data_IF_743607522667
#
_entry.id   IF_743607522667
#
_cell.length_a   1.000
_cell.length_b   1.000
_cell.length_c   1.000
_cell.angle_alpha   90.00
_cell.angle_beta   90.00
_cell.angle_gamma   90.00
#
_symmetry.space_group_name_H-M   'P 1'
#
loop_
_entity.id
_entity.type
_entity.pdbx_description
1 polymer ?
#
# COMPACT_ATOMS: atom_id res chain seq x y z
N UNK A 1 -8.76 27.51 2.69
CA UNK A 1 -8.81 27.06 3.30
C UNK A 1 -9.37 25.53 3.80
N UNK A 2 -8.17 25.09 4.12
CA UNK A 2 -8.47 23.80 4.81
C UNK A 2 -9.66 23.29 5.95
N UNK A 3 -10.76 22.65 5.81
CA UNK A 3 -11.89 22.86 6.36
C UNK A 3 -11.76 21.80 7.49
N UNK A 4 -10.64 20.91 7.51
CA UNK A 4 -10.81 20.07 8.21
C UNK A 4 -9.23 19.41 8.55
N UNK A 5 -8.20 19.96 8.99
CA UNK A 5 -6.75 19.62 9.35
C UNK A 5 -7.00 19.62 10.89
N UNK A 6 -6.66 18.87 11.26
CA UNK A 6 -6.54 18.20 12.84
C UNK A 6 -5.30 18.40 12.98
N UNK A 7 -5.30 20.05 13.98
CA UNK A 7 -4.05 20.32 14.26
C UNK A 7 -2.77 19.80 14.53
N UNK A 8 -2.71 18.49 15.10
CA UNK A 8 -1.89 18.28 15.79
C UNK A 8 -1.64 16.75 14.33
N UNK A 9 -2.17 16.34 13.56
CA UNK A 9 -2.16 15.39 12.38
C UNK A 9 -1.06 16.65 11.63
N UNK A 10 -1.08 17.87 11.52
CA UNK A 10 -0.72 18.79 10.67
C UNK A 10 0.75 19.10 11.24
N UNK A 11 0.71 18.73 11.88
CA UNK A 11 2.22 18.85 12.65
C UNK A 11 3.59 17.59 12.48
N UNK A 12 2.31 16.47 12.56
CA UNK A 12 3.49 15.35 12.47
C UNK A 12 4.69 15.73 11.04
N UNK A 13 5.54 15.05 11.76
CA UNK A 13 6.85 15.22 10.29
C UNK A 13 5.99 14.17 8.87
N UNK A 14 6.83 15.50 7.67
CA UNK A 14 6.34 15.68 6.52
C UNK A 14 4.83 15.69 6.17
N UNK A 15 3.72 15.81 7.19
CA UNK A 15 2.33 16.38 6.78
C UNK A 15 2.28 17.76 6.83
N UNK A 16 3.08 18.77 7.47
CA UNK A 16 2.87 19.88 7.32
C UNK A 16 3.01 21.24 5.94
N UNK A 17 3.58 20.77 5.10
CA UNK A 17 3.47 20.77 3.85
C UNK A 17 3.04 19.86 2.74
N UNK A 18 2.32 19.87 1.58
CA UNK A 18 2.21 19.62 0.44
C UNK A 18 3.48 19.28 -0.70
N UNK A 19 4.58 19.47 -0.10
CA UNK A 19 5.57 19.62 -0.98
C UNK A 19 6.15 18.41 -0.67
N UNK A 20 6.93 18.07 0.63
CA UNK A 20 7.62 16.61 1.02
C UNK A 20 6.94 15.33 0.08
N UNK A 21 5.34 15.00 0.16
CA UNK A 21 5.13 14.60 -0.19
C UNK A 21 5.10 14.16 -2.28
N UNK A 22 4.57 15.05 -2.62
CA UNK A 22 4.87 15.92 -4.04
C UNK A 22 6.50 15.59 -4.62
N UNK A 23 7.24 15.98 -3.96
CA UNK A 23 8.81 16.08 -4.17
C UNK A 23 9.25 14.24 -4.13
N UNK A 24 9.07 13.66 -2.55
CA UNK A 24 8.99 12.08 -2.59
C UNK A 24 8.06 11.21 -4.01
N UNK A 25 7.12 11.61 -4.18
CA UNK A 25 6.50 10.75 -5.22
C UNK A 25 7.56 10.96 -6.82
N UNK A 26 7.71 12.57 -6.83
CA UNK A 26 8.05 12.79 -8.37
C UNK A 26 9.65 12.38 -7.86
N UNK A 27 10.67 12.57 -7.36
CA UNK A 27 11.48 11.97 -7.37
C UNK A 27 11.68 10.16 -7.56
N UNK A 28 10.71 9.75 -7.02
CA UNK A 28 10.62 8.30 -6.61
C UNK A 28 10.08 7.93 -8.43
N UNK A 29 9.21 9.05 -8.78
CA UNK A 29 9.21 8.47 -10.45
C UNK A 29 10.24 8.76 -11.65
N UNK A 30 10.86 9.81 -11.19
CA UNK A 30 12.38 9.97 -12.18
C UNK A 30 13.13 9.34 -12.08
N UNK A 31 13.45 8.36 -10.54
CA UNK A 31 14.47 7.71 -10.42
C UNK A 31 14.02 6.20 -11.08
N UNK A 32 12.87 5.41 -10.37
CA UNK A 32 12.21 4.56 -11.36
C UNK A 32 12.07 4.28 -12.77
N UNK A 33 11.72 5.45 -12.92
CA UNK A 33 11.66 5.26 -15.02
C UNK A 33 13.13 5.72 -15.91
N UNK A 34 14.19 6.78 -15.30
CA UNK A 34 14.87 7.31 -15.84
C UNK A 34 16.19 6.93 -15.51
N UNK A 35 16.20 7.86 -14.16
CA UNK A 35 17.61 7.84 -13.63
C UNK A 35 18.14 6.82 -13.66
N UNK A 36 17.69 5.68 -12.55
CA UNK A 36 18.05 4.59 -11.92
C UNK A 36 18.36 3.64 -13.33
N UNK A 37 17.68 3.59 -14.05
CA UNK A 37 18.76 2.49 -15.11
C UNK A 37 19.91 3.18 -15.91
N UNK A 38 19.72 4.53 -15.86
CA UNK A 38 20.98 5.15 -16.35
C UNK A 38 22.20 4.82 -15.49
N UNK A 39 21.71 5.34 -14.03
CA UNK A 39 22.95 5.09 -13.26
C UNK A 39 23.89 3.74 -13.33
N UNK A 40 22.70 2.68 -12.79
CA UNK A 40 22.89 0.73 -12.96
C UNK A 40 24.10 0.29 -14.27
N UNK A 41 23.68 1.76 -15.96
CA UNK A 41 24.60 1.22 -16.36
C UNK A 41 25.74 1.01 -16.58
N UNK A 42 26.66 0.56 -17.41
CA UNK A 42 27.98 -0.44 -16.86
C UNK A 42 28.41 -0.65 -15.73
N UNK A 43 27.38 -0.94 -14.42
CA UNK A 43 27.58 -1.66 -12.97
C UNK A 43 27.36 -2.32 -12.93
N UNK A 44 28.23 -3.81 -12.66
CA UNK A 44 27.56 -4.75 -11.80
C UNK A 44 26.22 -5.05 -11.15
N UNK A 45 25.37 -5.99 -11.05
CA UNK A 45 24.38 -5.72 -10.34
C UNK A 45 24.56 -6.09 -8.88
N UNK A 46 24.23 -5.33 -7.65
CA UNK A 46 24.88 -5.45 -6.37
C UNK A 46 24.87 -6.82 -5.74
N UNK A 47 25.39 -7.39 -4.78
CA UNK A 47 25.09 -8.70 -3.77
C UNK A 47 24.32 -7.76 -2.41
N UNK A 48 22.96 -7.24 -2.34
CA UNK A 48 22.28 -6.56 -1.70
C UNK A 48 21.57 -7.75 -0.72
N UNK A 49 21.83 -8.83 -1.02
CA UNK A 49 20.68 -9.92 -0.27
C UNK A 49 20.32 -10.38 1.24
N UNK A 50 21.71 -9.95 2.24
CA UNK A 50 21.70 -9.43 3.53
C UNK A 50 20.64 -8.29 3.64
N UNK A 51 20.84 -7.20 3.15
CA UNK A 51 19.93 -6.12 3.28
C UNK A 51 18.86 -6.10 2.86
N UNK A 52 18.55 -6.75 1.39
CA UNK A 52 16.85 -7.69 1.17
C UNK A 52 16.34 -7.90 2.17
N UNK A 53 17.00 -9.08 2.68
CA UNK A 53 16.64 -10.28 4.12
C UNK A 53 15.95 -9.39 5.16
N UNK A 54 16.77 -8.38 5.94
CA UNK A 54 16.70 -7.53 6.91
C UNK A 54 15.67 -6.34 6.56
N UNK A 55 15.60 -5.85 5.34
CA UNK A 55 14.40 -4.93 4.93
C UNK A 55 13.10 -5.44 5.19
N UNK A 56 13.27 -7.22 4.43
CA UNK A 56 11.56 -7.74 4.51
C UNK A 56 11.48 -8.30 5.81
N UNK A 57 12.29 -8.69 6.80
CA UNK A 57 11.69 -8.89 8.00
C UNK A 57 11.29 -7.71 8.60
N UNK A 58 12.12 -6.53 8.74
CA UNK A 58 11.47 -5.26 8.90
C UNK A 58 9.97 -5.14 8.79
N UNK A 59 9.87 -4.97 7.25
CA UNK A 59 8.42 -4.85 6.68
C UNK A 59 7.41 -5.72 6.78
N UNK A 60 7.89 -7.28 7.41
CA UNK A 60 6.99 -8.37 8.08
C UNK A 60 6.85 -7.88 9.63
N UNK A 61 7.44 -7.61 10.24
CA UNK A 61 6.78 -7.05 11.53
C UNK A 61 6.13 -6.13 11.81
N UNK A 62 6.86 -4.61 10.88
CA UNK A 62 5.92 -3.53 10.78
C UNK A 62 4.55 -3.60 10.38
N UNK A 63 4.47 -4.35 9.50
CA UNK A 63 3.31 -4.51 9.01
C UNK A 63 2.07 -5.77 9.97
N UNK A 64 2.68 -6.53 10.55
CA UNK A 64 2.26 -7.69 11.61
C UNK A 64 1.54 -6.77 13.11
N UNK A 65 2.39 -6.05 13.33
CA UNK A 65 2.35 -5.36 14.05
C UNK A 65 1.36 -4.18 14.13
N UNK A 66 0.90 -3.56 12.79
CA UNK A 66 0.07 -2.62 12.09
C UNK A 66 -1.19 -3.31 12.11
N UNK A 67 -1.65 -4.51 11.59
CA UNK A 67 -2.20 -5.35 10.94
C UNK A 67 -3.07 -5.50 12.14
N UNK A 68 -2.41 -6.18 13.42
CA UNK A 68 -2.66 -6.80 14.69
C UNK A 68 -3.56 -5.63 15.42
N UNK A 69 -2.71 -4.43 15.50
CA UNK A 69 -3.49 -2.96 16.76
C UNK A 69 -4.62 -2.54 15.09
N UNK A 70 -4.52 -2.03 14.12
CA UNK A 70 -6.12 -2.00 13.45
C UNK A 70 -6.60 -2.62 13.56
N UNK A 71 -6.17 -4.12 13.80
CA UNK A 71 -7.59 -5.58 13.56
C UNK A 71 -8.35 -5.37 15.59
N UNK A 72 -7.40 -5.45 16.35
CA UNK A 72 -7.83 -4.64 17.33
C UNK A 72 -9.23 -3.49 17.73
N UNK A 73 -8.84 -2.74 17.10
CA UNK A 73 -9.34 -1.00 16.99
C UNK A 73 -10.61 -1.15 16.11
N UNK A 74 -10.54 -2.43 14.84
CA UNK A 74 -11.85 -2.54 14.05
C UNK A 74 -12.61 -3.43 14.38
N UNK A 75 -12.29 -4.87 15.60
CA UNK A 75 -12.88 -6.05 15.60
C UNK A 75 -12.89 -5.46 17.16
N UNK A 76 -12.49 -5.56 17.90
CA UNK A 76 -12.28 -6.42 19.54
C UNK A 76 -12.70 -4.56 20.23
N UNK A 77 -12.74 -3.30 19.61
CA UNK A 77 -13.18 -2.34 20.44
C UNK A 77 -13.38 -1.44 19.27
N UNK A 78 -14.03 -1.61 18.33
CA UNK A 78 -14.45 -1.24 17.17
C UNK A 78 -14.60 0.98 17.70
N UNK A 79 -13.42 1.55 16.97
CA UNK A 79 -13.83 2.43 17.29
C UNK A 79 -14.60 3.13 16.36
N UNK A 80 -15.18 2.96 15.05
CA UNK A 80 -16.20 3.53 14.46
C UNK A 80 -17.31 2.59 14.27
N UNK A 81 -18.66 3.51 13.38
CA UNK A 81 -19.37 2.00 13.13
C UNK A 81 -19.05 1.99 11.83
N UNK A 82 -19.07 0.46 11.51
CA UNK A 82 -18.84 0.00 10.18
C UNK A 82 -19.59 0.77 9.10
N UNK A 83 -20.95 0.72 9.32
CA UNK A 83 -21.94 1.59 8.37
C UNK A 83 -21.39 2.89 7.70
N UNK A 84 -20.46 3.44 8.59
CA UNK A 84 -20.44 5.15 8.39
C UNK A 84 -18.72 5.26 9.52
N UNK A 85 -17.94 5.03 8.50
CA UNK A 85 -16.57 5.40 9.19
C UNK A 85 -16.03 6.68 9.12
N UNK A 86 -16.61 7.62 9.46
CA UNK A 86 -15.97 9.29 9.30
C UNK A 86 -14.67 9.50 10.32
N UNK A 87 -14.49 10.69 9.88
CA UNK A 87 -12.57 10.57 11.09
C UNK A 87 -13.48 10.88 12.31
N UNK A 88 -12.51 10.65 13.27
CA UNK A 88 -12.88 10.97 14.65
C UNK A 88 -13.56 12.29 14.73
N UNK A 89 -14.03 12.82 16.51
CA UNK A 89 -14.03 14.10 16.49
C UNK A 89 -12.60 14.35 17.12
N UNK A 90 -12.04 15.52 17.34
CA UNK A 90 -10.47 16.16 18.07
C UNK A 90 -10.66 15.42 19.83
N UNK A 91 -11.80 15.56 20.15
CA UNK A 91 -12.07 14.97 21.86
C UNK A 91 -12.34 13.90 21.77
N UNK A 92 -12.39 13.06 20.35
CA UNK A 92 -12.45 11.28 20.82
C UNK A 92 -11.63 11.10 21.77
N UNK A 93 -11.49 10.07 22.49
CA UNK A 93 -10.51 9.28 23.35
C UNK A 93 -9.88 8.56 22.72
N UNK A 94 -10.04 8.03 21.62
CA UNK A 94 -8.99 7.31 20.80
C UNK A 94 -8.79 8.00 19.50
N UNK A 95 -8.79 8.97 19.71
CA UNK A 95 -8.51 10.04 18.52
C UNK A 95 -6.69 9.80 18.38
N UNK A 96 -5.85 9.97 18.90
CA UNK A 96 -4.48 9.69 19.09
C UNK A 96 -3.85 8.42 18.90
N UNK A 97 -5.02 7.29 18.54
CA UNK A 97 -4.92 6.49 18.13
C UNK A 97 -5.08 5.93 16.55
N UNK A 98 -6.15 6.93 15.89
CA UNK A 98 -6.78 6.81 14.86
C UNK A 98 -5.27 7.50 13.77
N UNK A 99 -5.04 8.67 14.65
CA UNK A 99 -4.05 9.66 14.22
C UNK A 99 -2.47 8.27 14.22
N UNK A 100 -2.23 7.63 14.78
CA UNK A 100 -0.88 7.18 15.03
C UNK A 100 -1.25 5.76 13.92
N UNK A 101 -2.20 5.11 13.96
CA UNK A 101 -2.45 4.33 12.99
C UNK A 101 -2.36 4.63 11.12
N UNK A 102 -3.10 5.55 10.80
CA UNK A 102 -3.02 6.90 9.72
C UNK A 102 -1.79 7.40 9.38
N UNK A 103 -0.70 7.64 10.23
CA UNK A 103 -0.02 8.01 9.98
C UNK A 103 1.61 6.96 9.89
N UNK A 104 1.35 6.01 10.30
CA UNK A 104 2.26 4.96 10.46
C UNK A 104 2.02 4.52 9.05
N UNK A 105 0.73 4.31 8.34
CA UNK A 105 0.46 3.81 7.22
C UNK A 105 1.16 4.59 6.00
N UNK A 106 1.09 6.03 6.04
CA UNK A 106 1.56 7.12 4.90
C UNK A 106 2.69 6.78 5.66
N UNK A 107 3.79 6.54 6.22
CA UNK A 107 5.17 6.35 6.53
C UNK A 107 5.41 4.93 6.37
N UNK A 108 4.92 3.54 6.14
CA UNK A 108 5.12 2.68 5.23
C UNK A 108 4.93 2.49 4.04
N UNK A 109 4.36 3.25 3.35
CA UNK A 109 4.18 3.44 1.85
C UNK A 109 5.46 4.12 1.07
N UNK A 110 5.95 5.19 2.09
CA UNK A 110 6.89 5.88 1.44
C UNK A 110 8.18 5.16 2.05
N UNK A 111 8.22 4.36 2.79
CA UNK A 111 9.15 3.07 2.75
C UNK A 111 8.98 1.67 1.82
N UNK A 112 7.62 1.96 1.31
CA UNK A 112 8.23 0.92 0.54
C UNK A 112 8.39 1.42 -0.84
N UNK A 113 8.54 2.34 -1.26
CA UNK A 113 9.61 3.19 -2.17
C UNK A 113 10.98 2.61 -2.67
N UNK A 114 10.93 2.11 -1.14
CA UNK A 114 12.61 1.32 -1.28
C UNK A 114 12.70 -0.24 -2.08
N UNK A 115 11.49 -0.86 -1.95
CA UNK A 115 11.22 -1.97 -2.91
C UNK A 115 11.88 -1.58 -4.59
N UNK A 116 11.43 -0.53 -5.65
CA UNK A 116 12.07 -0.11 -6.36
C UNK A 116 13.21 -0.08 -6.76
N UNK A 117 14.08 0.86 -5.25
CA UNK A 117 16.03 1.12 -5.10
C UNK A 117 16.61 -0.57 -5.19
N UNK A 118 15.91 -1.17 -4.81
CA UNK A 118 16.21 -2.71 -4.23
C UNK A 118 16.81 -3.44 -6.05
N UNK A 119 15.42 -3.39 -6.75
CA UNK A 119 15.27 -3.90 -7.98
C UNK A 119 16.09 -3.44 -8.97
N UNK A 120 16.15 -2.16 -8.58
CA UNK A 120 17.18 -1.17 -9.83
C UNK A 120 18.61 -1.86 -9.77
N UNK A 121 18.95 -1.90 -8.16
CA UNK A 121 20.48 -2.12 -7.77
C UNK A 121 20.53 -4.16 -8.13
N UNK A 122 19.91 -4.53 -8.35
CA UNK A 122 19.68 -6.04 -8.53
C UNK A 122 19.87 -6.40 -10.22
N UNK A 123 19.35 -5.23 -10.84
CA UNK A 123 19.28 -5.30 -11.99
C UNK A 123 17.98 -6.06 -12.43
N UNK A 124 17.33 -6.13 -11.48
CA UNK A 124 15.72 -7.26 -11.77
C UNK A 124 14.69 -6.11 -12.55
N UNK A 125 14.95 -5.54 -13.36
CA UNK A 125 14.09 -4.17 -14.18
C UNK A 125 12.78 -5.11 -14.83
N UNK A 126 12.77 -6.52 -14.53
CA UNK A 126 11.59 -7.07 -15.33
C UNK A 126 10.27 -7.15 -13.97
N UNK A 127 11.10 -6.67 -12.74
CA UNK A 127 9.97 -6.17 -11.45
C UNK A 127 9.50 -4.87 -11.44
N UNK A 128 10.24 -3.93 -12.14
CA UNK A 128 9.31 -2.92 -12.40
C UNK A 128 8.30 -2.86 -13.48
N UNK A 129 7.19 -2.65 -13.33
CA UNK A 129 5.74 -2.95 -14.18
C UNK A 129 5.29 -1.66 -14.05
N UNK A 130 4.93 -1.38 -15.02
CA UNK A 130 3.55 0.05 -14.81
C UNK A 130 2.90 -0.38 -13.72
N UNK A 131 2.11 -1.47 -13.02
CA UNK A 131 1.58 -2.20 -12.05
C UNK A 131 2.25 -1.39 -10.55
N UNK A 132 3.75 -1.62 -10.70
CA UNK A 132 4.74 -1.87 -9.86
C UNK A 132 4.75 -0.40 -9.61
N UNK A 133 5.01 0.25 -10.46
CA UNK A 133 5.39 1.85 -10.44
C UNK A 133 4.25 2.75 -10.28
N UNK A 134 3.09 2.47 -10.79
CA UNK A 134 1.86 3.45 -10.52
C UNK A 134 1.50 2.97 -9.10
N UNK A 135 1.33 1.61 -8.60
CA UNK A 135 0.89 1.55 -6.93
C UNK A 135 1.62 2.26 -6.14
N UNK A 136 3.11 2.02 -6.21
CA UNK A 136 3.79 2.54 -5.51
C UNK A 136 3.75 4.28 -5.36
N UNK A 137 3.81 4.75 -6.39
CA UNK A 137 3.50 6.32 -6.32
C UNK A 137 2.10 6.53 -5.69
N UNK A 138 0.74 6.26 -6.74
CA UNK A 138 -0.60 6.67 -6.07
C UNK A 138 -0.91 6.20 -4.93
N UNK A 139 -0.12 5.29 -4.07
CA UNK A 139 -0.57 4.95 -2.45
C UNK A 139 0.50 5.77 -1.91
N UNK A 140 1.63 6.27 -1.94
CA UNK A 140 2.18 7.27 -1.11
C UNK A 140 1.36 8.70 -1.62
N UNK A 141 1.10 9.10 -3.16
CA UNK A 141 0.73 10.75 -3.43
C UNK A 141 -0.88 10.46 -2.87
N UNK A 142 -1.64 9.64 -2.69
CA UNK A 142 -3.11 9.61 -2.51
C UNK A 142 -3.28 9.61 -0.57
N UNK A 143 -2.52 8.56 0.23
CA UNK A 143 -2.57 8.56 1.24
C UNK A 143 -2.21 10.09 2.06
N UNK A 144 -0.97 10.28 1.82
CA UNK A 144 -0.93 11.80 1.93
C UNK A 144 -1.82 13.09 2.09
N UNK A 145 -2.52 12.98 0.03
CA UNK A 145 -3.40 14.24 0.06
C UNK A 145 -4.87 14.08 0.96
N UNK A 146 -5.17 12.41 1.00
CA UNK A 146 -6.54 12.39 1.51
C UNK A 146 -6.06 12.76 3.39
N UNK A 147 -5.33 12.36 3.65
CA UNK A 147 -4.59 12.84 5.03
C UNK A 147 -4.76 14.34 5.58
N UNK A 148 -4.16 14.92 4.29
CA UNK A 148 -4.11 16.73 4.28
C UNK A 148 -5.15 17.30 3.99
N UNK A 149 -6.13 17.31 2.95
CA UNK A 149 -7.19 17.39 2.87
C UNK A 149 -8.84 17.12 3.84
N UNK A 150 -8.96 15.96 4.16
CA UNK A 150 -10.13 15.10 4.43
C UNK A 150 -9.54 14.86 6.25
N UNK A 151 -8.34 14.90 6.52
CA UNK A 151 -8.23 14.62 8.03
C UNK A 151 -7.89 12.89 8.11
N UNK A 152 -7.17 12.47 9.34
CA UNK A 152 -7.16 11.33 9.72
C UNK A 152 -7.89 10.35 9.51
N UNK A 153 -8.17 8.79 9.01
CA UNK A 153 -8.92 7.85 9.50
C UNK A 153 -10.06 7.63 8.77
N UNK A 154 -10.87 7.34 9.55
CA UNK A 154 -12.41 6.80 8.84
C UNK A 154 -12.35 5.62 7.49
N UNK A 155 -13.01 5.74 6.88
CA UNK A 155 -13.04 4.44 5.99
C UNK A 155 -11.71 3.99 5.63
N UNK A 156 -10.47 5.01 5.52
CA UNK A 156 -9.52 4.39 4.85
C UNK A 156 -8.92 3.26 6.03
N UNK A 157 -9.32 3.27 7.38
CA UNK A 157 -8.92 2.15 8.59
C UNK A 157 -9.24 0.40 7.80
N UNK A 158 -10.41 0.11 6.50
CA UNK A 158 -10.53 -1.04 6.18
C UNK A 158 -9.41 -1.02 5.24
N UNK A 159 -9.18 -0.17 4.40
CA UNK A 159 -7.98 -0.30 3.26
C UNK A 159 -6.84 -0.84 4.04
N UNK A 160 -6.32 0.17 5.12
CA UNK A 160 -5.17 0.22 5.78
C UNK A 160 -5.22 -1.46 6.76
N UNK A 161 -6.06 -1.88 7.34
CA UNK A 161 -6.41 -3.34 7.78
C UNK A 161 -6.06 -4.60 6.68
N UNK A 162 -6.45 -4.19 5.75
CA UNK A 162 -6.60 -5.55 4.34
C UNK A 162 -4.81 -5.12 3.95
N UNK A 163 -4.31 -4.43 3.95
CA UNK A 163 -3.56 -3.89 3.10
C UNK A 163 -2.08 -4.46 4.12
N UNK A 164 -2.27 -4.15 5.30
CA UNK A 164 -0.78 -4.79 6.05
C UNK A 164 -1.34 -5.83 6.53
N UNK A 165 -2.68 -6.65 6.35
CA UNK A 165 -2.50 -8.16 6.45
C UNK A 165 -1.57 -8.98 4.77
N UNK A 166 -1.90 -8.11 3.73
CA UNK A 166 -1.50 -8.52 2.97
C UNK A 166 0.03 -8.37 2.63
N UNK A 167 0.51 -7.10 3.23
CA UNK A 167 1.87 -6.79 3.31
C UNK A 167 2.34 -7.79 3.93
N UNK A 168 1.93 -8.18 5.06
CA UNK A 168 2.63 -9.43 5.82
C UNK A 168 3.12 -10.67 5.13
N UNK A 169 2.10 -10.77 4.52
CA UNK A 169 1.95 -11.95 3.66
C UNK A 169 3.33 -11.78 2.23
N UNK A 170 3.05 -10.60 2.04
CA UNK A 170 3.77 -10.41 0.38
C UNK A 170 4.99 -10.91 0.69
N UNK A 171 5.61 -9.87 1.82
CA UNK A 171 7.06 -9.50 2.38
C UNK A 171 7.51 -10.81 2.78
N UNK A 172 6.89 -11.57 3.59
CA UNK A 172 7.13 -12.92 4.54
C UNK A 172 7.31 -14.04 2.87
N UNK A 173 6.51 -13.63 1.70
CA UNK A 173 7.04 -14.33 0.77
C UNK A 173 8.59 -13.96 -0.01
N UNK A 174 8.98 -12.50 0.22
CA UNK A 174 9.96 -12.01 -0.71
C UNK A 174 11.23 -12.23 0.39
N UNK A 175 10.71 -12.20 1.66
CA UNK A 175 11.88 -12.43 2.59
C UNK A 175 12.61 -14.40 2.44
N UNK A 176 11.70 -15.19 2.74
CA UNK A 176 11.60 -16.07 2.63
C UNK A 176 12.53 -16.45 0.91
N UNK A 177 12.09 -15.80 -0.12
CA UNK A 177 12.88 -16.18 -1.72
C UNK A 177 14.45 -15.19 -1.86
N UNK A 178 14.16 -14.52 -0.74
CA UNK A 178 15.91 -14.14 -0.30
C UNK A 178 16.97 -14.93 0.08
N UNK A 179 16.37 -15.62 1.16
CA UNK A 179 16.63 -16.23 1.98
C UNK A 179 17.30 -17.91 1.06
N UNK A 180 16.42 -18.10 0.20
CA UNK A 180 16.24 -19.43 -0.51
C UNK A 180 16.17 -19.25 -1.93
N UNK A 181 17.52 -18.67 -2.10
CA UNK A 181 16.89 -18.11 -4.00
C UNK A 181 16.62 -19.62 -4.88
N UNK A 182 16.89 -20.87 -4.62
CA UNK A 182 16.62 -22.13 -5.19
C UNK A 182 15.06 -22.33 -5.06
N UNK A 183 14.52 -21.70 -3.84
CA UNK A 183 13.11 -22.14 -4.26
C UNK A 183 11.89 -21.41 -4.66
N UNK A 184 12.73 -19.72 -5.48
CA UNK A 184 11.92 -19.07 -5.76
C UNK A 184 11.38 -19.36 -6.96
N UNK A 185 11.44 -20.34 -7.53
CA UNK A 185 10.83 -21.45 -9.01
C UNK A 185 9.52 -21.97 -8.23
N UNK A 186 9.43 -22.69 -7.04
CA UNK A 186 8.85 -23.59 -6.34
C UNK A 186 8.36 -23.39 -5.57
N UNK A 187 8.06 -22.02 -4.67
CA UNK A 187 7.11 -21.69 -4.18
C UNK A 187 5.80 -21.34 -4.83
N UNK A 188 4.67 -22.48 -4.49
CA UNK A 188 3.69 -22.88 -5.29
C UNK A 188 2.52 -21.82 -4.73
N UNK A 189 2.84 -21.49 -3.63
CA UNK A 189 1.10 -20.10 -3.29
C UNK A 189 1.94 -18.89 -3.34
N UNK A 190 2.66 -18.52 -4.29
CA UNK A 190 3.00 -17.32 -4.87
C UNK A 190 1.67 -16.52 -5.98
N UNK A 191 0.90 -17.52 -6.64
CA UNK A 191 -0.48 -17.44 -7.25
C UNK A 191 -1.24 -16.96 -6.11
N UNK A 192 -1.46 -17.37 -4.68
CA UNK A 192 -2.73 -17.09 -3.73
C UNK A 192 -1.95 -16.00 -3.10
N UNK A 193 -1.04 -15.21 -3.20
CA UNK A 193 -0.84 -13.89 -2.62
C UNK A 193 -1.75 -13.29 -3.41
N UNK A 194 -0.98 -13.43 -4.90
CA UNK A 194 -1.88 -12.32 -5.83
C UNK A 194 -3.76 -12.47 -5.89
N UNK A 195 -4.03 -13.47 -5.59
CA UNK A 195 -5.54 -13.58 -5.41
C UNK A 195 -6.43 -12.90 -4.31
N UNK A 196 -5.51 -13.13 -3.11
CA UNK A 196 -5.69 -12.28 -2.02
C UNK A 196 -5.75 -10.76 -2.32
N UNK A 197 -4.33 -10.13 -2.84
CA UNK A 197 -4.34 -8.95 -3.48
C UNK A 197 -5.56 -8.61 -4.14
N UNK A 198 -5.96 -9.15 -4.73
CA UNK A 198 -7.01 -8.69 -5.68
C UNK A 198 -8.61 -8.71 -4.78
N UNK A 199 -8.81 -10.13 -4.00
CA UNK A 199 -10.30 -10.15 -2.96
C UNK A 199 -9.65 -8.98 -2.24
N UNK A 200 -8.92 -8.28 -1.49
CA UNK A 200 -8.37 -7.10 -0.64
C UNK A 200 -8.93 -5.77 -1.52
N UNK A 201 -8.58 -5.68 -2.84
CA UNK A 201 -9.35 -4.63 -3.50
C UNK A 201 -11.08 -4.66 -3.22
N UNK A 202 -11.25 -6.02 -3.80
CA UNK A 202 -12.85 -6.31 -3.94
C UNK A 202 -13.48 -5.90 -2.86
N UNK A 203 -12.61 -6.46 -1.51
CA UNK A 203 -13.70 -5.71 -0.27
C UNK A 203 -13.56 -4.38 0.18
N UNK A 204 -12.38 -3.98 -0.50
CA UNK A 204 -12.37 -2.53 0.07
C UNK A 204 -13.75 -1.66 -0.99
N UNK A 205 -13.74 -2.06 -2.18
CA UNK A 205 -14.51 -1.87 -3.54
C UNK A 205 -16.29 -1.63 -2.42
N UNK A 206 -16.20 -3.10 -2.35
CA UNK A 206 -17.61 -3.37 -1.68
C UNK A 206 -18.21 -2.30 -0.39
N UNK A 207 -17.46 -2.38 0.49
CA UNK A 207 -17.14 -1.44 1.98
C UNK A 207 -17.27 0.11 0.86
N UNK A 208 -16.61 0.18 0.48
CA UNK A 208 -16.84 1.89 -0.10
C UNK A 208 -18.10 1.77 -0.80
N UNK A 209 -18.75 1.06 -1.48
CA UNK A 209 -20.23 1.14 -2.00
C UNK A 209 -20.79 1.25 -0.88
N UNK A 210 -21.06 0.02 0.10
CA UNK A 210 -21.87 -0.49 0.89
C UNK A 210 -22.44 1.49 1.92
N UNK A 211 -21.03 1.98 2.12
CA UNK A 211 -21.08 3.06 3.04
C UNK A 211 -21.64 4.40 2.09
N UNK A 212 -21.30 4.52 0.64
CA UNK A 212 -21.92 5.27 -0.23
C UNK A 212 -23.43 5.28 -0.09
N UNK A 213 -24.27 4.24 -0.27
CA UNK A 213 -25.35 4.40 0.29
C UNK A 213 -26.28 3.94 1.36
N UNK A 214 -25.67 4.22 2.66
CA UNK A 214 -25.27 3.83 4.05
C UNK A 214 -26.53 5.43 4.26
N UNK A 215 -28.02 5.65 4.51
CA UNK A 215 -28.55 6.80 4.93
C UNK A 215 -27.81 7.45 6.15
N UNK A 216 -27.99 8.57 5.69
CA UNK A 216 -27.30 9.52 6.87
C UNK A 216 -25.71 9.49 7.05
N UNK A 217 -24.94 8.97 6.32
CA UNK A 217 -23.23 8.87 6.18
C UNK A 217 -22.52 10.08 5.82
N UNK A 218 -22.41 10.94 6.60
CA UNK A 218 -21.32 12.26 6.14
C UNK A 218 -20.25 11.40 5.51
N UNK A 219 -19.37 10.98 5.39
CA UNK A 219 -17.99 10.28 4.77
C UNK A 219 -17.95 11.20 3.65
N UNK A 220 -16.98 11.79 3.01
CA UNK A 220 -16.70 12.89 1.80
C UNK A 220 -16.62 11.68 0.94
N UNK A 221 -17.74 12.58 -0.21
CA UNK A 221 -18.08 12.27 -1.62
C UNK A 221 -16.71 11.59 -2.47
N UNK A 222 -16.04 12.74 -2.11
CA UNK A 222 -14.86 12.75 -3.58
C UNK A 222 -13.84 11.37 -2.57
N UNK A 223 -13.93 11.10 -1.74
CA UNK A 223 -13.01 10.27 -1.14
C UNK A 223 -13.46 8.99 -1.55
N UNK A 224 -14.86 8.64 -1.55
CA UNK A 224 -15.81 7.76 -2.13
C UNK A 224 -15.00 7.43 -3.59
N UNK A 225 -15.55 8.62 -4.25
CA UNK A 225 -14.92 8.38 -5.64
C UNK A 225 -13.42 7.84 -5.80
N UNK A 226 -12.79 7.99 -5.52
CA UNK A 226 -10.86 8.05 -5.35
C UNK A 226 -11.30 6.36 -5.15
N UNK A 227 -11.72 6.13 -3.67
CA UNK A 227 -11.41 4.66 -3.10
C UNK A 227 -11.91 3.97 -4.02
N UNK A 228 -13.23 4.00 -5.06
CA UNK A 228 -14.06 3.14 -5.88
C UNK A 228 -12.97 2.79 -7.34
N UNK A 229 -12.83 4.36 -7.70
CA UNK A 229 -11.88 4.48 -8.72
C UNK A 229 -10.12 3.52 -8.70
N UNK A 230 -10.09 3.64 -7.71
CA UNK A 230 -8.49 2.71 -6.96
C UNK A 230 -8.61 1.86 -7.59
N UNK A 231 -9.87 1.44 -6.56
CA UNK A 231 -10.12 -0.45 -6.39
C UNK A 231 -10.42 -1.05 -7.72
N UNK A 232 -10.86 -0.50 -8.42
CA UNK A 232 -11.44 -0.82 -10.01
C UNK A 232 -10.44 -0.82 -10.48
N UNK A 233 -9.26 0.25 -10.18
CA UNK A 233 -8.15 0.25 -11.42
C UNK A 233 -7.34 -0.92 -11.45
N UNK A 234 -7.19 -1.54 -9.92
CA UNK A 234 -5.98 -2.30 -9.20
C UNK A 234 -6.52 -3.88 -9.62
N UNK A 235 -8.17 -3.74 -9.31
CA UNK A 235 -9.08 -4.88 -9.37
C UNK A 235 -8.34 -5.65 -11.05
N UNK A 236 -8.97 -4.91 -11.96
CA UNK A 236 -7.99 -4.82 -13.30
C UNK A 236 -6.72 -5.12 -13.72
N UNK A 237 -5.83 -4.09 -12.92
CA UNK A 237 -4.50 -4.30 -13.12
C UNK A 237 -3.70 -5.77 -12.34
N UNK A 238 -4.08 -5.89 -11.32
CA UNK A 238 -3.65 -7.25 -10.69
C UNK A 238 -4.34 -8.65 -11.34
N UNK A 239 -5.82 -8.44 -11.87
CA UNK A 239 -6.41 -9.55 -12.60
C UNK A 239 -5.68 -9.81 -14.05
N UNK A 240 -5.58 -8.38 -14.29
CA UNK A 240 -4.55 -8.69 -15.46
C UNK A 240 -3.45 -9.06 -15.73
N UNK A 241 -2.34 -8.70 -14.73
CA UNK A 241 -1.23 -9.86 -14.39
C UNK A 241 -1.58 -10.91 -13.98
N UNK A 242 -2.53 -11.22 -13.42
CA UNK A 242 -2.91 -12.68 -12.88
C UNK A 242 -3.16 -13.71 -14.13
N UNK A 243 -3.78 -13.24 -14.97
CA UNK A 243 -4.28 -14.10 -16.58
C UNK A 243 -3.04 -14.12 -17.18
N UNK A 244 -2.23 -13.23 -17.50
CA UNK A 244 -0.61 -12.96 -17.95
C UNK A 244 0.26 -14.20 -17.65
N UNK A 245 0.48 -14.02 -16.27
CA UNK A 245 1.42 -14.75 -15.53
C UNK A 245 1.19 -16.36 -15.13
N UNK A 246 0.27 -16.40 -14.82
CA UNK A 246 -0.36 -18.13 -14.39
C UNK A 246 -1.39 -18.86 -15.43
N UNK A 247 -1.78 -17.82 -16.28
CA UNK A 247 -2.97 -18.70 -17.09
C UNK A 247 -2.33 -18.95 -18.21
N UNK A 248 -1.72 -17.78 -19.02
CA UNK A 248 -1.33 -17.71 -20.48
C UNK A 248 0.16 -18.82 -20.93
N UNK A 249 0.95 -18.93 -19.79
CA UNK A 249 2.36 -19.86 -19.95
C UNK A 249 1.88 -21.61 -20.23
N UNK A 250 0.74 -22.12 -20.54
CA UNK A 250 0.02 -23.38 -20.23
C UNK A 250 -0.20 -23.32 -21.70
N UNK A 251 -0.64 -21.91 -22.69
CA UNK A 251 -0.80 -22.20 -24.15
C UNK A 251 -0.12 -22.78 -24.46
N UNK A 252 1.16 -21.61 -24.08
CA UNK A 252 2.89 -22.27 -25.21
C UNK A 252 3.28 -23.60 -24.89
N UNK A 253 3.18 -24.56 -24.30
CA UNK A 253 3.60 -25.53 -23.97
C UNK A 253 2.83 -26.69 -24.67
N UNK A 254 1.76 -26.74 -25.44
CA UNK A 254 0.51 -27.68 -26.41
C UNK A 254 0.77 -27.12 -27.83
N UNK A 255 1.70 -26.12 -28.11
CA UNK A 255 2.34 -25.99 -29.35
C UNK A 255 3.42 -26.47 -29.47
#
# INVERSE_FOLDING_TARGET
>A
TCVYLDPIGAQLPLTGSAWPASIITLSYLLIALKYGKKWMNGRKPFDITRILIGYNLVQVIYNAIMFSFIFYYYVIEPMYNFSCMTTLPLDHPTKHVERMITYAFMINKMVDLLDTIFILLRKSYKQITTLHVFHHAVMVYITFWVHRLYGIGGQLMTMELLNTFVHTLMYSYYMISAIYPGLKGSLWWKKYITKIQIIQFVLILLHSIYTLFTPGCEYPLIIHFIIVSLSITFIVMFTTFYIRVYNKPQQQKQN
#
